data_IF_863685756297
#
_entry.id   IF_863685756297
#
_cell.length_a   1.000
_cell.length_b   1.000
_cell.length_c   1.000
_cell.angle_alpha   90.00
_cell.angle_beta   90.00
_cell.angle_gamma   90.00
#
_symmetry.space_group_name_H-M   'P 1'
#
loop_
_entity.id
_entity.type
_entity.pdbx_description
1 polymer ?
#
# COMPACT_ATOMS: atom_id res chain seq x y z
N UNK A 1 16.97 2.82 13.52
CA UNK A 1 15.58 3.12 13.24
C UNK A 1 15.73 4.37 12.89
N UNK A 2 15.99 5.24 13.51
CA UNK A 2 15.75 7.05 13.27
C UNK A 2 16.49 7.20 12.38
N UNK A 3 18.00 6.66 11.83
CA UNK A 3 18.49 6.84 10.84
C UNK A 3 17.44 6.62 9.18
N UNK A 4 17.05 5.30 9.24
CA UNK A 4 16.02 5.20 7.73
C UNK A 4 14.62 6.26 8.22
N UNK A 5 14.07 7.14 9.09
CA UNK A 5 13.17 8.10 9.30
C UNK A 5 13.86 9.19 8.26
N UNK A 6 14.91 9.49 9.37
CA UNK A 6 15.24 10.47 8.39
C UNK A 6 15.88 10.76 7.25
N UNK A 7 16.43 9.50 6.16
CA UNK A 7 16.27 9.58 5.01
C UNK A 7 15.22 9.45 4.12
N UNK A 8 14.83 8.81 4.40
CA UNK A 8 14.10 7.56 3.32
C UNK A 8 12.44 8.41 3.98
N UNK A 9 11.81 8.55 5.13
CA UNK A 9 10.57 9.19 5.37
C UNK A 9 10.08 10.44 5.82
N UNK A 10 10.94 11.21 6.38
CA UNK A 10 10.81 12.59 6.62
C UNK A 10 11.20 13.72 5.74
N UNK A 11 11.99 13.39 4.87
CA UNK A 11 12.44 14.21 3.85
C UNK A 11 11.24 14.38 2.67
N UNK A 12 10.54 15.46 2.04
CA UNK A 12 9.80 15.51 0.89
C UNK A 12 10.22 15.44 -0.51
N UNK A 13 9.53 14.89 -1.31
CA UNK A 13 9.88 14.26 -2.78
C UNK A 13 10.41 12.68 -2.52
N UNK A 14 10.41 12.00 -1.69
CA UNK A 14 11.27 11.22 -1.79
C UNK A 14 9.94 9.21 -2.11
N UNK A 15 10.39 8.50 -2.83
CA UNK A 15 9.45 7.77 -3.05
C UNK A 15 9.03 6.86 -1.88
N UNK A 16 7.94 6.63 -1.19
CA UNK A 16 7.49 5.83 -0.45
C UNK A 16 7.44 4.19 -1.16
N UNK A 17 7.69 3.48 0.00
CA UNK A 17 7.90 1.53 -0.18
C UNK A 17 6.99 1.48 0.62
N UNK A 18 6.63 -0.02 0.30
CA UNK A 18 5.88 -0.93 1.46
C UNK A 18 5.99 -1.14 3.36
N UNK A 19 6.91 -0.39 3.23
CA UNK A 19 7.72 -0.36 5.04
C UNK A 19 6.66 1.43 5.05
N UNK A 20 6.96 2.28 4.39
CA UNK A 20 6.22 3.24 4.82
C UNK A 20 4.75 3.35 4.71
N UNK A 21 4.34 2.67 3.71
CA UNK A 21 2.69 2.53 3.78
C UNK A 21 1.94 1.58 4.74
N UNK A 22 2.61 0.57 5.34
CA UNK A 22 2.36 -0.35 6.93
C UNK A 22 2.26 0.40 7.87
N UNK A 23 3.78 1.47 7.94
CA UNK A 23 3.61 2.00 9.22
C UNK A 23 2.19 3.06 8.90
N UNK A 24 2.00 4.21 8.05
CA UNK A 24 1.28 4.97 7.91
C UNK A 24 -0.28 4.48 8.34
N UNK A 25 -0.58 3.00 7.83
CA UNK A 25 -2.08 2.46 7.70
C UNK A 25 -2.01 2.29 9.22
N UNK A 26 -1.19 1.62 9.67
CA UNK A 26 -1.24 1.00 11.62
C UNK A 26 -1.64 2.51 12.22
N UNK A 27 -0.79 3.52 11.70
CA UNK A 27 -0.69 4.81 12.79
C UNK A 27 -2.00 5.44 12.76
N UNK A 28 -2.82 5.49 10.91
CA UNK A 28 -3.46 6.33 11.21
C UNK A 28 -5.05 5.05 11.73
N UNK A 29 -4.94 3.97 11.29
CA UNK A 29 -6.07 2.88 11.73
C UNK A 29 -6.74 2.31 10.22
N UNK A 30 -6.30 2.76 9.15
CA UNK A 30 -7.13 2.74 8.17
C UNK A 30 -6.53 1.63 6.96
N UNK A 31 -7.97 0.99 6.20
CA UNK A 31 -7.17 -0.19 5.20
C UNK A 31 -6.71 0.28 3.78
N UNK A 32 -5.93 -0.12 3.73
CA UNK A 32 -5.18 -0.02 2.22
C UNK A 32 -5.35 -1.26 1.13
N UNK A 33 -5.74 -1.56 0.51
CA UNK A 33 -5.28 -2.07 -0.95
C UNK A 33 -4.40 -1.72 -2.07
N UNK A 34 -3.01 -2.48 -2.03
CA UNK A 34 -2.49 -2.12 -3.40
C UNK A 34 -2.83 -3.01 -4.24
N UNK A 35 -3.12 -2.94 -5.69
CA UNK A 35 -3.36 -3.55 -6.70
C UNK A 35 -1.65 -3.15 -7.36
N UNK A 36 -1.23 -4.29 -7.70
CA UNK A 36 0.32 -4.34 -8.70
C UNK A 36 -0.49 -4.52 -9.94
N UNK A 37 0.28 -3.47 -10.85
CA UNK A 37 0.36 -3.32 -12.05
C UNK A 37 1.62 -3.31 -12.69
N UNK A 38 2.63 -4.54 -12.78
CA UNK A 38 3.70 -4.75 -13.61
C UNK A 38 3.66 -5.27 -15.00
N UNK A 39 3.01 -4.72 -15.83
CA UNK A 39 2.96 -5.05 -17.23
C UNK A 39 3.07 -6.65 -17.22
N UNK A 40 3.16 -7.94 -16.16
CA UNK A 40 2.79 -9.25 -16.26
C UNK A 40 1.91 -9.82 -17.00
N UNK A 41 1.49 -10.78 -17.30
CA UNK A 41 0.18 -11.20 -18.03
C UNK A 41 -0.46 -11.79 -16.73
N UNK A 42 -1.32 -11.16 -16.76
CA UNK A 42 -3.09 -11.49 -15.78
C UNK A 42 -2.54 -13.07 -15.87
N UNK A 43 -2.80 -13.68 -14.63
CA UNK A 43 -3.08 -14.79 -14.40
C UNK A 43 -4.47 -14.99 -14.82
N UNK A 44 -4.85 -16.56 -14.58
CA UNK A 44 -6.00 -16.99 -15.79
C UNK A 44 -6.83 -16.68 -14.43
N UNK A 45 -7.99 -15.60 -14.86
CA UNK A 45 -9.00 -15.14 -13.60
C UNK A 45 -9.25 -13.52 -13.90
N UNK A 46 -8.32 -12.98 -15.09
CA UNK A 46 -8.08 -11.25 -15.25
C UNK A 46 -8.05 -10.49 -13.89
N UNK A 47 -7.45 -11.25 -12.81
CA UNK A 47 -7.12 -10.51 -11.21
C UNK A 47 -5.61 -9.77 -10.87
N UNK A 48 -5.30 -8.63 -11.02
CA UNK A 48 -4.04 -7.98 -10.63
C UNK A 48 -3.34 -8.62 -9.36
N UNK A 49 -2.11 -8.99 -8.93
CA UNK A 49 -2.25 -9.63 -7.81
C UNK A 49 -2.03 -8.21 -6.51
N UNK A 50 -3.03 -8.31 -5.60
CA UNK A 50 -2.75 -7.63 -4.65
C UNK A 50 -2.55 -7.48 -3.25
N UNK A 51 -2.35 -6.73 -2.42
CA UNK A 51 -1.93 -6.81 -0.87
C UNK A 51 -2.88 -5.72 -0.12
N UNK A 52 -3.32 -6.38 0.82
CA UNK A 52 -4.28 -5.56 1.60
C UNK A 52 -3.30 -5.50 3.15
N UNK A 53 -3.93 -4.39 3.53
CA UNK A 53 -3.22 -3.91 4.50
C UNK A 53 -3.99 -3.01 5.36
N UNK A 54 -4.35 -3.08 7.07
CA UNK A 54 -3.72 -4.08 7.74
C UNK A 54 -3.89 -5.94 7.56
N UNK A 55 -3.26 -6.47 7.66
CA UNK A 55 -3.20 -8.05 6.85
C UNK A 55 -4.48 -8.88 8.44
N UNK A 56 -5.27 -9.67 8.32
CA UNK A 56 -6.34 -9.86 9.04
C UNK A 56 -5.38 -10.36 10.59
N UNK A 57 -4.57 -10.95 10.45
CA UNK A 57 -3.43 -11.28 11.60
C UNK A 57 -3.08 -10.61 13.23
N UNK A 58 -3.40 -9.02 12.27
CA UNK A 58 -2.96 -7.52 12.83
C UNK A 58 -4.11 -7.33 13.65
N UNK A 59 -5.29 -8.10 14.23
CA UNK A 59 -6.27 -7.44 15.02
C UNK A 59 -6.89 -6.62 14.80
N UNK A 60 -6.62 -5.60 13.33
CA UNK A 60 -7.61 -4.57 12.74
C UNK A 60 -9.23 -5.61 12.41
N UNK A 61 -9.68 -5.00 13.34
CA UNK A 61 -11.22 -5.37 13.39
C UNK A 61 -12.37 -3.72 13.15
N UNK A 62 -12.54 -3.59 11.29
CA UNK A 62 -12.81 -2.41 11.33
C UNK A 62 -13.50 -3.01 9.44
N UNK A 63 -15.01 -2.86 9.55
CA UNK A 63 -15.81 -2.56 8.32
C UNK A 63 -15.39 -1.57 7.54
N UNK A 64 -14.28 -0.86 7.62
CA UNK A 64 -14.08 0.03 6.51
C UNK A 64 -13.19 -0.24 5.21
N UNK A 65 -13.67 -0.31 4.31
CA UNK A 65 -13.60 -0.39 3.03
C UNK A 65 -12.43 0.38 2.31
N UNK A 66 -11.21 -0.76 1.84
CA UNK A 66 -10.07 -0.28 2.07
C UNK A 66 -9.95 0.87 0.77
N UNK A 67 -9.25 1.70 1.05
CA UNK A 67 -8.63 2.45 -0.10
C UNK A 67 -7.81 2.07 -1.19
N UNK A 68 -8.19 1.78 -2.18
CA UNK A 68 -7.68 1.40 -3.48
C UNK A 68 -6.42 2.38 -3.87
N UNK A 69 -5.39 1.56 -4.06
CA UNK A 69 -3.95 2.29 -4.64
C UNK A 69 -3.86 0.98 -5.91
N UNK A 70 -3.28 1.66 -6.80
CA UNK A 70 -2.57 0.97 -8.17
C UNK A 70 -1.66 1.41 -7.81
N UNK A 71 -0.04 0.25 -7.46
CA UNK A 71 1.02 0.56 -8.06
C UNK A 71 1.58 0.66 -9.20
N UNK A 72 2.29 1.34 -10.11
CA UNK A 72 3.18 0.89 -10.91
C UNK A 72 4.56 1.35 -10.64
N UNK A 73 5.93 1.28 -10.82
CA UNK A 73 7.05 1.65 -10.70
C UNK A 73 7.60 3.00 -10.67
N UNK A 74 7.47 3.17 -9.30
CA UNK A 74 7.51 4.71 -9.46
C UNK A 74 6.43 5.52 -9.42
N UNK A 75 5.19 4.85 -9.22
CA UNK A 75 4.04 6.04 -9.25
C UNK A 75 2.60 4.54 -8.44
N UNK A 76 2.09 6.15 -6.88
CA UNK A 76 0.72 5.73 -6.83
C UNK A 76 -0.29 5.82 -7.22
N UNK A 77 -1.00 5.23 -8.09
CA UNK A 77 -2.45 5.92 -8.14
C UNK A 77 -3.41 5.92 -7.61
N UNK A 78 -4.92 6.52 -7.00
CA UNK A 78 -6.31 6.22 -6.47
C UNK A 78 -7.25 5.55 -7.18
N UNK A 79 -7.75 4.46 -6.69
CA UNK A 79 -8.44 3.40 -7.41
C UNK A 79 -9.89 3.62 -6.90
N UNK A 80 -10.74 4.76 -7.75
CA UNK A 80 -12.39 4.92 -7.46
C UNK A 80 -13.33 3.35 -7.67
N UNK A 81 -13.65 3.25 -7.37
CA UNK A 81 -14.98 2.30 -7.61
C UNK A 81 -16.09 3.02 -7.90
#
# INVERSE_FOLDING_TARGET
MDDFCVREVEPTGKECEQVQIMALVRALGVSVRIEYLDGRALPPGGQLPCHVLPDERDGGKEEVVPVTLLYRPGHYDLLVK
#
